data_IF_594989555931
#
_entry.id   IF_594989555931
#
_cell.length_a   1.000
_cell.length_b   1.000
_cell.length_c   1.000
_cell.angle_alpha   90.00
_cell.angle_beta   90.00
_cell.angle_gamma   90.00
#
_symmetry.space_group_name_H-M   'P 1'
#
loop_
_entity.id
_entity.type
_entity.pdbx_description
1 polymer ?
#
# COMPACT_ATOMS: atom_id res chain seq x y z
N UNK A 1 -33.20 5.35 4.67
CA UNK A 1 -32.11 6.21 4.11
C UNK A 1 -30.43 5.47 4.88
N UNK A 2 -29.78 4.53 4.52
CA UNK A 2 -28.65 3.99 4.98
C UNK A 2 -27.68 3.23 4.22
N UNK A 3 -27.63 3.75 2.86
CA UNK A 3 -26.43 2.97 1.98
C UNK A 3 -26.04 3.80 0.96
N UNK A 4 -25.75 5.07 1.28
CA UNK A 4 -24.88 5.92 0.52
C UNK A 4 -23.72 6.05 1.15
N UNK A 5 -23.10 5.70 2.39
CA UNK A 5 -21.93 5.84 3.19
C UNK A 5 -20.85 5.22 2.63
N UNK A 6 -21.28 3.80 3.18
CA UNK A 6 -20.07 2.49 2.79
C UNK A 6 -19.29 2.98 1.63
N UNK A 7 -20.06 3.44 0.70
CA UNK A 7 -19.33 3.57 -0.82
C UNK A 7 -18.18 4.25 -0.67
N UNK A 8 -18.61 5.67 -0.09
CA UNK A 8 -17.31 7.13 0.63
C UNK A 8 -16.52 6.44 1.12
N UNK A 9 -16.77 6.04 2.13
CA UNK A 9 -15.50 4.79 3.16
C UNK A 9 -14.72 3.82 2.49
N UNK A 10 -15.16 3.64 1.62
CA UNK A 10 -14.36 2.31 0.94
C UNK A 10 -13.81 3.54 -0.13
N UNK A 11 -14.43 4.34 -1.08
CA UNK A 11 -13.55 5.10 -2.03
C UNK A 11 -12.25 5.72 -0.94
N UNK A 12 -12.34 6.31 -0.19
CA UNK A 12 -11.59 6.91 0.96
C UNK A 12 -10.38 5.61 1.56
N UNK A 13 -10.80 5.07 1.46
CA UNK A 13 -9.82 3.53 1.91
C UNK A 13 -8.94 3.05 0.98
N UNK A 14 -9.63 2.86 -0.16
CA UNK A 14 -8.66 2.54 -1.99
C UNK A 14 -8.08 3.54 -1.92
N UNK A 15 -8.10 5.31 -1.68
CA UNK A 15 -7.57 6.17 -1.82
C UNK A 15 -6.36 6.09 -0.76
N UNK A 16 -6.43 5.89 0.35
CA UNK A 16 -5.38 5.81 1.21
C UNK A 16 -4.62 4.84 1.21
N UNK A 17 -4.59 3.53 1.26
CA UNK A 17 -4.19 2.93 0.50
C UNK A 17 -3.10 2.60 -0.31
N UNK A 18 -3.75 3.48 -2.17
CA UNK A 18 -3.14 4.09 -2.81
C UNK A 18 -1.37 4.52 -2.55
N UNK A 19 -2.35 6.33 -1.87
CA UNK A 19 -1.39 7.04 -1.17
C UNK A 19 -0.07 6.51 -0.53
N UNK A 20 -0.22 5.46 0.12
CA UNK A 20 0.83 4.42 1.53
C UNK A 20 1.77 3.55 0.44
N UNK A 21 0.99 2.96 -0.64
CA UNK A 21 1.54 2.26 -1.46
C UNK A 21 2.70 2.73 -2.32
N UNK A 22 2.20 4.23 -2.70
CA UNK A 22 3.01 5.25 -3.20
C UNK A 22 4.37 5.85 -2.78
N UNK A 23 4.10 6.19 -1.33
CA UNK A 23 5.09 6.22 0.09
C UNK A 23 5.96 5.50 0.43
N UNK A 24 5.35 4.11 0.47
CA UNK A 24 6.71 3.32 0.75
C UNK A 24 7.00 2.93 -0.73
N UNK A 25 7.14 3.25 -2.15
CA UNK A 25 7.48 2.96 -3.30
C UNK A 25 8.79 3.74 -2.87
N UNK A 26 8.31 5.41 -2.81
CA UNK A 26 9.51 6.12 -2.78
C UNK A 26 10.46 6.34 -2.04
N UNK A 27 10.24 5.64 -0.53
CA UNK A 27 10.98 5.17 -0.01
C UNK A 27 12.28 4.11 -0.07
N UNK A 28 11.48 3.14 -0.51
CA UNK A 28 12.08 1.74 -1.62
C UNK A 28 13.02 2.56 -2.67
N UNK A 29 12.76 3.58 -3.50
CA UNK A 29 13.65 4.12 -4.17
C UNK A 29 14.50 5.18 -4.13
N UNK A 30 14.36 5.55 -3.19
CA UNK A 30 15.58 6.43 -2.76
C UNK A 30 16.25 5.38 -1.73
N UNK A 31 16.48 4.46 -0.68
CA UNK A 31 16.98 3.31 -0.49
C UNK A 31 17.54 2.78 -1.43
N UNK A 32 17.21 2.55 -2.69
CA UNK A 32 17.24 1.44 -3.70
C UNK A 32 18.34 2.66 -4.60
N UNK A 33 18.61 3.66 -4.46
CA UNK A 33 19.80 4.71 -5.58
C UNK A 33 20.88 4.82 -4.32
N UNK A 34 20.39 4.61 -3.20
CA UNK A 34 22.21 4.25 -2.33
C UNK A 34 23.23 3.51 -2.93
N UNK A 35 24.26 3.41 -3.71
CA UNK A 35 25.15 2.27 -3.75
C UNK A 35 25.41 1.42 -2.74
N UNK A 36 25.36 1.50 -1.66
CA UNK A 36 26.09 0.65 -0.26
C UNK A 36 24.67 0.53 0.80
N UNK A 37 24.06 -0.16 0.89
CA UNK A 37 22.96 -0.17 1.91
C UNK A 37 23.68 -1.36 3.45
N UNK A 38 23.81 -0.19 4.61
CA UNK A 38 24.02 -1.01 5.35
C UNK A 38 23.15 -2.59 5.76
N UNK A 39 23.61 -3.18 6.46
CA UNK A 39 22.74 -4.16 7.20
C UNK A 39 21.09 -3.56 7.40
N UNK A 40 21.07 -2.64 8.08
CA UNK A 40 19.84 -2.36 8.82
C UNK A 40 18.98 -1.94 7.87
N UNK A 41 19.15 -1.14 6.94
CA UNK A 41 18.71 -0.68 5.48
C UNK A 41 18.36 -1.93 4.42
N UNK A 42 18.87 -3.07 4.74
CA UNK A 42 18.54 -3.82 3.90
C UNK A 42 17.52 -4.80 4.37
N UNK A 43 17.77 -4.63 5.74
CA UNK A 43 16.41 -5.11 6.56
C UNK A 43 14.99 -4.14 6.42
N UNK A 44 15.53 -3.29 6.27
CA UNK A 44 14.17 -1.94 6.12
C UNK A 44 13.69 -2.15 4.32
N UNK A 45 14.55 -2.10 3.50
CA UNK A 45 14.04 -2.32 1.91
C UNK A 45 13.19 -3.44 2.14
N UNK A 46 13.52 -5.02 2.78
CA UNK A 46 12.53 -6.26 3.00
C UNK A 46 11.43 -5.73 3.85
N UNK A 47 11.46 -5.04 4.99
CA UNK A 47 10.34 -4.49 5.38
C UNK A 47 9.66 -3.83 4.65
N UNK A 48 9.78 -3.01 4.14
CA UNK A 48 9.10 -2.09 3.10
C UNK A 48 8.32 -2.58 1.79
N UNK A 49 9.25 -3.74 1.10
CA UNK A 49 8.46 -4.46 0.38
C UNK A 49 7.50 -5.14 0.55
N UNK A 50 8.14 -6.34 1.92
CA UNK A 50 6.46 -6.99 2.80
C UNK A 50 5.17 -5.76 3.09
N UNK A 51 5.36 -4.85 3.45
CA UNK A 51 4.14 -4.03 3.97
C UNK A 51 3.60 -3.72 2.48
N UNK A 52 4.07 -3.15 1.48
CA UNK A 52 3.68 -2.88 -0.03
C UNK A 52 2.75 -4.32 -0.55
N UNK A 53 3.90 -5.51 0.01
CA UNK A 53 3.24 -6.70 -0.94
C UNK A 53 1.46 -6.39 0.04
N UNK A 54 1.44 -6.15 0.99
CA UNK A 54 0.12 -6.55 2.09
C UNK A 54 -0.59 -5.66 1.74
N UNK A 55 -0.60 -4.65 1.17
CA UNK A 55 -1.00 -3.13 0.99
C UNK A 55 -1.42 -3.77 -0.29
N UNK A 56 -0.92 -4.02 -1.07
CA UNK A 56 -1.23 -4.45 -2.61
C UNK A 56 -2.58 -5.36 -2.56
N UNK A 57 -1.96 -6.52 -1.70
CA UNK A 57 -2.80 -7.80 -1.81
C UNK A 57 -4.40 -6.69 -0.68
N UNK A 58 -4.34 -6.11 0.34
CA UNK A 58 -5.34 -5.41 0.55
C UNK A 58 -6.17 -4.83 0.04
N UNK A 59 -5.90 -3.86 -0.77
CA UNK A 59 -6.07 -3.18 -2.21
C UNK A 59 -6.95 -4.38 -3.05
N UNK A 60 -6.21 -5.77 -3.58
CA UNK A 60 -6.84 -6.53 -4.59
C UNK A 60 -8.10 -7.37 -3.48
N UNK A 61 -7.87 -7.19 -2.75
CA UNK A 61 -9.14 -7.92 -1.74
C UNK A 61 -10.65 -6.68 -1.61
N UNK A 62 -10.32 -5.48 -1.24
CA UNK A 62 -10.98 -4.84 -1.13
C UNK A 62 -11.89 -4.12 -2.69
N UNK A 63 -10.90 -4.32 -3.25
CA UNK A 63 -11.75 -4.19 -5.32
C UNK A 63 -12.23 -5.77 -5.88
N UNK A 64 -12.06 -6.72 -5.56
CA UNK A 64 -12.68 -7.99 -5.30
C UNK A 64 -13.91 -8.06 -4.75
N UNK A 65 -13.66 -7.88 -3.78
CA UNK A 65 -15.10 -7.85 -2.82
C UNK A 65 -15.96 -6.53 -3.13
N UNK A 66 -15.44 -5.33 -3.98
CA UNK A 66 -16.44 -4.14 -4.54
C UNK A 66 -17.11 -4.86 -5.83
N UNK A 67 -16.29 -5.94 -6.33
CA UNK A 67 -16.87 -6.38 -8.39
C UNK A 67 -17.68 -7.75 -7.92
N UNK A 68 -18.05 -8.07 -6.80
CA UNK A 68 -18.85 -9.15 -6.73
C UNK A 68 -20.45 -8.52 -6.30
N UNK A 69 -21.09 -7.81 -6.96
CA UNK A 69 -22.23 -7.39 -6.72
C UNK A 69 -23.21 -7.18 -8.15
#
# INVERSE_FOLDING_TARGET
MAMNDDHSDLRSRIQQLKDDHQALKAQLLELRDRPYLTVEEQIEVRTLQKMKLMKKDSLAMLLSVGGHA
#
